data_IF_870845758580
#
_entry.id   IF_870845758580
#
_cell.length_a   1.000
_cell.length_b   1.000
_cell.length_c   1.000
_cell.angle_alpha   90.00
_cell.angle_beta   90.00
_cell.angle_gamma   90.00
#
_symmetry.space_group_name_H-M   'P 1'
#
loop_
_entity.id
_entity.type
_entity.pdbx_description
1 polymer ?
#
# COMPACT_ATOMS: atom_id res chain seq x y z
N UNK A 1 -22.44 28.63 0.75
CA UNK A 1 -21.78 28.48 1.86
C UNK A 1 -20.53 28.69 1.72
N UNK A 2 -19.37 29.20 2.20
CA UNK A 2 -17.94 29.62 2.07
C UNK A 2 -17.12 28.17 2.90
N UNK A 3 -16.70 27.20 1.51
CA UNK A 3 -15.72 26.24 2.23
C UNK A 3 -14.66 27.05 3.29
N UNK A 4 -15.00 26.64 4.65
CA UNK A 4 -14.05 26.93 4.91
C UNK A 4 -12.31 26.39 4.97
N UNK A 5 -12.04 27.09 4.17
CA UNK A 5 -10.45 27.39 3.84
C UNK A 5 -9.49 26.98 4.70
N UNK A 6 -9.04 25.66 4.83
CA UNK A 6 -8.27 25.31 5.86
C UNK A 6 -6.68 25.21 5.31
N UNK A 7 -5.48 25.93 5.94
CA UNK A 7 -4.21 25.47 5.78
C UNK A 7 -3.93 24.26 6.17
N UNK A 8 -3.95 23.14 5.54
CA UNK A 8 -3.33 22.11 5.61
C UNK A 8 -1.68 21.62 5.45
N UNK A 9 -1.14 21.00 6.42
CA UNK A 9 0.27 20.54 5.52
C UNK A 9 -0.08 18.74 5.62
N UNK A 10 0.77 18.27 4.23
CA UNK A 10 0.94 17.04 4.42
C UNK A 10 2.57 17.07 4.87
N UNK A 11 2.68 15.83 5.24
CA UNK A 11 4.07 15.22 5.40
C UNK A 11 4.34 13.96 4.97
N UNK A 12 5.10 14.09 4.00
CA UNK A 12 5.55 12.69 3.24
C UNK A 12 4.83 12.99 1.96
N UNK A 13 5.70 13.04 0.79
CA UNK A 13 5.90 12.92 -0.70
C UNK A 13 6.07 12.01 -1.31
N UNK A 14 5.34 10.79 -0.80
CA UNK A 14 5.31 9.30 -1.42
C UNK A 14 3.80 9.14 -1.84
N UNK A 15 3.39 8.24 -2.58
CA UNK A 15 2.06 8.39 -3.90
C UNK A 15 0.83 8.51 -2.87
N UNK A 16 0.85 8.42 -1.23
CA UNK A 16 -0.01 8.69 -0.77
C UNK A 16 -0.36 10.09 -0.54
N UNK A 17 1.04 10.66 0.10
CA UNK A 17 1.18 12.20 0.31
C UNK A 17 0.37 13.14 -1.13
N UNK A 18 1.62 12.33 -2.07
CA UNK A 18 0.69 13.46 -3.21
C UNK A 18 -0.75 13.37 -3.68
N UNK A 19 -0.93 12.15 -3.62
CA UNK A 19 -2.68 12.16 -3.99
C UNK A 19 -3.36 12.65 -2.88
N UNK A 20 -3.06 12.60 -1.56
CA UNK A 20 -3.99 13.14 -0.77
C UNK A 20 -3.84 14.77 -0.81
N UNK A 21 -2.75 15.59 -0.98
CA UNK A 21 -2.19 17.05 -0.89
C UNK A 21 -3.17 17.06 -2.58
N UNK A 22 -2.80 16.22 -3.15
CA UNK A 22 -3.81 16.72 -4.50
C UNK A 22 -5.06 16.82 -4.42
N UNK A 23 -6.17 16.10 -4.01
CA UNK A 23 -7.55 15.78 -3.49
C UNK A 23 -7.92 17.21 -2.60
N UNK A 24 -7.05 17.08 -1.39
CA UNK A 24 -6.89 18.28 -0.43
C UNK A 24 -6.97 19.88 -1.32
N UNK A 25 -6.62 19.62 -2.28
CA UNK A 25 -5.82 21.17 -3.29
C UNK A 25 -7.47 21.35 -4.57
N UNK A 26 -7.55 20.61 -4.80
CA UNK A 26 -8.86 19.93 -5.86
C UNK A 26 -10.09 20.58 -4.69
N UNK A 27 -10.60 20.18 -3.40
CA UNK A 27 -11.18 20.79 -2.75
C UNK A 27 -11.34 22.22 -2.16
N UNK A 28 -10.42 23.03 -2.54
CA UNK A 28 -9.80 24.60 -1.79
C UNK A 28 -8.84 24.28 -1.00
N UNK A 29 -8.20 23.66 -0.01
CA UNK A 29 -7.68 23.75 1.12
C UNK A 29 -6.40 24.68 0.26
N UNK A 30 -5.63 25.49 1.07
CA UNK A 30 -4.59 25.62 0.92
C UNK A 30 -3.39 24.59 1.62
N UNK A 31 -3.01 23.62 0.65
CA UNK A 31 -2.27 22.91 0.93
C UNK A 31 -0.56 23.16 0.90
N UNK A 32 0.02 22.86 1.92
CA UNK A 32 1.87 22.64 1.74
C UNK A 32 2.18 20.99 1.91
N UNK A 33 2.62 20.51 1.14
CA UNK A 33 3.18 19.75 0.91
C UNK A 33 5.14 19.41 1.33
N UNK A 34 5.42 18.65 2.79
CA UNK A 34 6.54 18.54 3.02
C UNK A 34 7.27 17.14 3.04
N UNK A 35 8.55 16.92 2.36
CA UNK A 35 9.42 15.89 2.32
C UNK A 35 10.96 16.44 2.43
N UNK A 36 11.61 15.58 3.04
CA UNK A 36 13.07 16.00 3.29
C UNK A 36 13.89 15.32 1.81
N UNK A 37 12.81 14.68 0.64
CA UNK A 37 13.56 14.23 -0.35
C UNK A 37 12.68 14.44 -1.55
N UNK A 38 12.92 14.29 -3.11
CA UNK A 38 12.43 14.63 -3.78
C UNK A 38 10.64 13.69 -3.93
N UNK A 39 9.67 14.07 -4.30
CA UNK A 39 8.51 13.24 -4.61
C UNK A 39 8.65 11.79 -4.98
N UNK A 40 7.91 10.84 -4.39
CA UNK A 40 7.88 9.36 -5.13
C UNK A 40 9.16 9.16 -5.16
N UNK A 41 10.79 9.54 -4.62
CA UNK A 41 11.72 8.65 -4.26
C UNK A 41 12.57 7.94 -3.82
N UNK A 42 11.37 7.78 -2.60
CA UNK A 42 11.63 6.66 -1.53
C UNK A 42 10.94 5.20 -1.70
N UNK A 43 10.33 4.80 -0.78
CA UNK A 43 9.53 3.24 -1.26
C UNK A 43 8.45 3.37 -2.35
N UNK A 44 7.66 4.57 -2.98
CA UNK A 44 7.22 4.74 -4.28
C UNK A 44 7.87 4.92 -5.13
N UNK A 45 8.76 4.83 -5.86
CA UNK A 45 10.08 4.60 -6.33
C UNK A 45 9.86 2.99 -7.42
N UNK A 46 10.37 1.90 -6.50
CA UNK A 46 10.28 0.90 -7.23
C UNK A 46 9.56 -0.42 -6.32
N UNK A 47 8.28 0.04 -6.66
CA UNK A 47 7.39 -1.31 -5.76
C UNK A 47 6.92 -1.89 -7.45
N UNK A 48 6.07 -2.95 -7.42
CA UNK A 48 5.62 -3.58 -8.36
C UNK A 48 4.66 -3.07 -9.56
N UNK A 49 3.60 -2.06 -8.87
CA UNK A 49 2.88 -1.11 -9.59
C UNK A 49 1.81 -1.45 -9.92
N UNK A 50 1.23 -2.53 -9.05
CA UNK A 50 0.04 -2.92 -9.27
C UNK A 50 -0.99 -2.53 -8.56
N UNK A 51 -2.42 -2.15 -9.14
CA UNK A 51 -3.22 -1.65 -9.21
C UNK A 51 -3.98 -2.86 -8.22
N UNK A 52 -4.15 -3.18 -7.07
CA UNK A 52 -4.58 -3.95 -6.35
C UNK A 52 -6.35 -3.99 -5.98
N UNK A 53 -7.39 -3.98 -6.87
CA UNK A 53 -8.13 -3.15 -6.78
C UNK A 53 -8.96 -3.87 -5.67
N UNK A 54 -9.01 -5.22 -5.73
CA UNK A 54 -9.90 -6.28 -5.19
C UNK A 54 -9.42 -7.27 -3.92
N UNK A 55 -7.64 -6.85 -3.17
CA UNK A 55 -6.99 -7.50 -2.56
C UNK A 55 -7.71 -7.76 -1.27
N UNK A 56 -8.23 -9.16 -1.14
CA UNK A 56 -8.56 -9.11 0.82
C UNK A 56 -7.90 -10.94 1.43
N UNK A 57 -6.96 -11.07 0.44
CA UNK A 57 -6.06 -12.09 1.07
C UNK A 57 -4.83 -11.67 1.46
N UNK A 58 -4.48 -12.15 3.18
CA UNK A 58 -3.24 -11.34 3.45
C UNK A 58 -2.49 -12.71 3.62
N UNK A 59 -0.89 -12.13 4.07
CA UNK A 59 0.12 -13.29 4.29
C UNK A 59 -0.21 -14.34 5.81
N UNK A 60 -0.99 -13.43 6.19
CA UNK A 60 -1.46 -14.17 7.62
C UNK A 60 -2.65 -15.05 7.83
N UNK A 61 -2.54 -16.41 7.26
CA UNK A 61 -3.31 -17.56 6.79
C UNK A 61 -3.58 -18.36 8.56
N UNK A 62 -4.69 -18.60 8.91
CA UNK A 62 -5.32 -19.95 9.71
C UNK A 62 -4.45 -21.00 9.75
N UNK A 63 -4.17 -21.21 8.57
CA UNK A 63 -3.08 -22.32 8.59
C UNK A 63 -1.53 -22.00 8.74
N UNK A 64 -1.16 -20.99 8.68
CA UNK A 64 0.25 -20.42 8.97
C UNK A 64 0.91 -21.60 10.15
N UNK A 65 0.60 -21.56 11.38
CA UNK A 65 0.95 -22.34 12.36
C UNK A 65 1.09 -23.69 11.87
N UNK A 66 0.54 -24.28 11.30
CA UNK A 66 1.07 -25.64 10.84
C UNK A 66 1.96 -25.99 9.64
N UNK A 67 1.88 -25.08 9.21
CA UNK A 67 2.87 -24.83 7.65
C UNK A 67 4.24 -24.36 8.02
N UNK A 68 4.46 -23.39 9.84
CA UNK A 68 5.47 -23.50 10.21
C UNK A 68 6.88 -24.54 10.14
N UNK A 69 6.71 -25.21 10.80
CA UNK A 69 7.43 -26.11 11.33
C UNK A 69 7.99 -26.73 9.89
N UNK A 70 7.05 -27.02 8.44
CA UNK A 70 7.86 -27.43 7.32
C UNK A 70 8.34 -26.02 6.47
N UNK A 71 8.38 -24.61 6.77
CA UNK A 71 9.00 -23.69 6.25
C UNK A 71 10.28 -23.51 6.77
N UNK A 72 10.53 -23.46 8.16
CA UNK A 72 11.59 -23.29 9.04
C UNK A 72 12.63 -24.83 8.49
N UNK A 73 12.11 -26.37 8.44
CA UNK A 73 12.92 -27.06 8.30
C UNK A 73 13.55 -27.42 6.62
N UNK A 74 12.96 -26.63 5.33
CA UNK A 74 13.36 -26.81 4.19
C UNK A 74 14.29 -25.59 3.96
N UNK A 75 15.42 -26.46 3.51
CA UNK A 75 16.41 -25.61 2.70
C UNK A 75 16.32 -25.04 1.93
N UNK A 76 15.27 -24.97 0.89
CA UNK A 76 15.01 -23.97 -0.03
C UNK A 76 13.40 -23.78 0.21
N UNK A 77 13.05 -23.23 1.24
CA UNK A 77 11.71 -23.10 1.98
C UNK A 77 11.93 -20.83 1.50
N UNK A 78 10.66 -20.93 1.53
CA UNK A 78 10.34 -19.70 1.21
C UNK A 78 10.78 -18.21 2.76
N UNK A 79 10.88 -19.12 3.75
CA UNK A 79 11.69 -18.29 5.00
C UNK A 79 13.52 -18.49 5.14
N UNK A 80 13.56 -17.08 5.02
CA UNK A 80 15.21 -17.37 5.33
C UNK A 80 15.05 -17.04 6.74
N UNK A 81 15.83 -17.33 7.68
CA UNK A 81 15.88 -17.04 9.37
C UNK A 81 16.71 -16.69 9.16
N UNK A 82 17.19 -15.19 9.98
CA UNK A 82 17.97 -14.63 11.07
C UNK A 82 17.56 -14.59 12.46
N UNK A 83 18.26 -15.41 13.14
CA UNK A 83 17.67 -16.43 14.62
C UNK A 83 18.24 -14.45 15.01
N UNK A 84 18.98 -13.99 15.10
CA UNK A 84 19.33 -12.79 15.62
C UNK A 84 18.42 -11.60 15.86
N UNK A 85 17.51 -11.61 14.21
CA UNK A 85 16.69 -10.86 13.86
C UNK A 85 14.86 -10.99 14.67
N UNK A 86 14.75 -12.45 14.33
CA UNK A 86 13.64 -12.90 15.07
C UNK A 86 13.77 -12.86 16.61
N UNK A 87 15.23 -12.77 17.68
CA UNK A 87 14.86 -12.76 18.75
C UNK A 87 14.48 -11.27 19.35
N UNK A 88 14.99 -10.51 18.71
CA UNK A 88 15.47 -9.09 18.44
C UNK A 88 13.80 -8.42 18.05
N UNK A 89 12.93 -8.69 17.43
CA UNK A 89 11.84 -8.86 16.83
C UNK A 89 10.52 -9.81 17.43
N UNK A 90 11.40 -10.60 18.46
CA UNK A 90 9.78 -11.43 18.83
C UNK A 90 8.46 -10.96 19.71
N UNK A 91 8.79 -9.96 20.19
CA UNK A 91 6.86 -9.11 20.44
C UNK A 91 6.15 -8.86 18.81
N UNK A 92 7.20 -8.37 17.60
CA UNK A 92 6.08 -8.23 16.56
C UNK A 92 5.75 -9.51 16.08
N UNK A 93 6.94 -10.50 16.38
CA UNK A 93 6.06 -11.80 15.45
C UNK A 93 5.33 -12.72 16.13
N UNK A 94 5.31 -12.57 17.56
CA UNK A 94 4.19 -13.02 18.46
C UNK A 94 2.84 -12.14 18.44
N UNK A 95 2.83 -10.77 18.20
CA UNK A 95 1.67 -10.00 17.44
C UNK A 95 1.55 -10.70 16.06
N UNK A 96 1.97 -10.59 15.31
CA UNK A 96 2.18 -10.97 13.88
C UNK A 96 1.11 -12.61 14.01
N UNK A 97 1.79 -13.68 14.78
CA UNK A 97 1.15 -15.14 14.69
C UNK A 97 -0.19 -14.68 15.62
N UNK A 98 -0.45 -14.24 16.62
CA UNK A 98 -1.70 -14.10 17.23
C UNK A 98 -3.04 -13.42 16.22
N UNK A 99 -2.42 -12.69 14.94
CA UNK A 99 -3.02 -12.74 14.08
C UNK A 99 -3.35 -13.39 12.79
N UNK A 100 -2.86 -14.51 13.16
CA UNK A 100 -3.21 -15.84 12.16
C UNK A 100 -4.70 -17.13 12.36
N UNK A 101 -5.30 -16.26 13.35
CA UNK A 101 -6.56 -17.42 13.68
C UNK A 101 -7.50 -16.62 12.44
N UNK A 102 -8.61 -17.54 12.26
CA UNK A 102 -9.49 -17.39 11.32
C UNK A 102 -10.80 -16.29 11.44
N UNK A 103 -10.82 -15.98 12.91
CA UNK A 103 -11.61 -14.86 13.01
C UNK A 103 -10.48 -13.71 12.90
N UNK A 104 -9.28 -13.28 13.28
CA UNK A 104 -8.12 -12.10 12.53
C UNK A 104 -8.26 -11.19 11.07
N UNK A 105 -8.01 -12.80 10.58
CA UNK A 105 -7.83 -12.72 9.07
C UNK A 105 -9.14 -12.63 8.41
N UNK A 106 -10.27 -12.93 8.78
CA UNK A 106 -11.64 -12.58 8.04
C UNK A 106 -11.99 -10.76 8.68
N UNK A 107 -11.40 -10.45 9.62
CA UNK A 107 -11.68 -9.27 10.27
C UNK A 107 -10.75 -8.42 9.27
N UNK A 108 -9.41 -8.99 9.29
CA UNK A 108 -8.67 -8.20 8.23
C UNK A 108 -8.98 -8.00 6.49
N UNK A 109 -9.51 -9.18 6.44
CA UNK A 109 -9.90 -9.57 4.87
C UNK A 109 -11.19 -8.28 4.68
N UNK A 110 -12.13 -8.30 5.45
CA UNK A 110 -13.70 -7.13 5.42
C UNK A 110 -12.93 -5.84 5.35
N UNK A 111 -12.12 -5.70 6.07
CA UNK A 111 -11.44 -4.45 6.12
C UNK A 111 -10.57 -3.91 5.10
N UNK A 112 -9.52 -4.74 4.44
CA UNK A 112 -9.20 -4.42 2.81
C UNK A 112 -10.37 -5.14 2.10
N UNK A 113 -10.50 -5.26 2.17
CA UNK A 113 -12.37 -5.58 0.83
C UNK A 113 -12.84 -3.70 0.61
N UNK A 114 -13.14 -3.09 2.27
CA UNK A 114 -14.22 -2.39 2.12
C UNK A 114 -12.95 -1.06 1.60
N UNK A 115 -11.87 -0.82 1.82
CA UNK A 115 -10.69 -0.05 1.48
C UNK A 115 -10.37 -0.32 -0.33
N UNK A 116 -10.48 -1.22 -0.54
CA UNK A 116 -10.10 -1.48 -2.03
C UNK A 116 -11.08 -1.88 -2.91
N UNK A 117 -12.55 -1.96 -2.46
CA UNK A 117 -13.40 -1.51 -3.34
C UNK A 117 -13.51 -0.35 -3.80
N UNK A 118 -13.61 0.39 -3.42
CA UNK A 118 -13.15 1.80 -3.85
C UNK A 118 -12.28 2.53 -4.51
N UNK A 119 -11.07 1.70 -4.66
CA UNK A 119 -9.54 1.97 -5.35
C UNK A 119 -9.89 2.27 -6.70
N UNK A 120 -10.45 1.62 -7.02
CA UNK A 120 -10.60 1.58 -8.63
C UNK A 120 -10.82 2.61 -9.43
N UNK A 121 -11.97 3.48 -8.63
CA UNK A 121 -12.69 5.11 -9.08
C UNK A 121 -12.18 5.84 -8.18
N UNK A 122 -11.38 5.82 -7.43
CA UNK A 122 -10.22 6.95 -7.14
C UNK A 122 -9.52 6.93 -8.19
N UNK A 123 -9.01 6.13 -8.47
CA UNK A 123 -7.74 5.90 -9.74
C UNK A 123 -8.14 6.27 -11.06
N UNK A 124 -9.32 5.90 -11.75
CA UNK A 124 -10.06 6.48 -12.82
C UNK A 124 -10.24 8.07 -12.54
N UNK A 125 -10.29 8.35 -11.44
CA UNK A 125 -10.82 9.80 -11.38
C UNK A 125 -9.12 10.79 -11.85
N UNK A 126 -8.32 10.17 -10.85
CA UNK A 126 -6.88 10.53 -10.94
C UNK A 126 -6.66 10.16 -12.58
N UNK A 127 -6.65 9.48 -13.71
CA UNK A 127 -6.14 8.96 -14.35
C UNK A 127 -6.94 9.45 -15.79
N UNK A 128 -8.56 9.90 -15.47
CA UNK A 128 -9.11 10.96 -16.29
C UNK A 128 -8.34 12.25 -16.16
N UNK A 129 -8.34 12.93 -15.08
CA UNK A 129 -7.37 14.61 -14.77
C UNK A 129 -6.00 14.46 -15.50
N UNK A 130 -5.31 13.34 -15.29
CA UNK A 130 -4.27 12.96 -16.11
C UNK A 130 -3.45 12.44 -16.98
N UNK A 131 -3.09 12.98 -18.01
CA UNK A 131 -2.56 12.01 -19.10
C UNK A 131 -1.91 10.96 -18.68
N UNK A 132 -2.08 9.91 -17.60
CA UNK A 132 -0.98 8.70 -17.17
C UNK A 132 -1.24 7.44 -17.99
N UNK A 133 -2.44 7.40 -18.96
CA UNK A 133 -2.76 6.31 -19.36
C UNK A 133 -1.54 5.24 -20.16
N UNK A 134 -0.80 5.92 -20.55
CA UNK A 134 0.54 5.43 -21.42
C UNK A 134 1.65 4.96 -19.88
N UNK A 135 1.12 5.03 -19.09
CA UNK A 135 1.93 4.39 -17.75
C UNK A 135 1.23 2.92 -17.04
N UNK A 136 0.17 2.94 -18.14
CA UNK A 136 -0.61 1.92 -16.81
C UNK A 136 -0.86 0.81 -17.93
N UNK A 137 -1.05 -0.65 -17.12
CA UNK A 137 -0.91 -1.64 -18.50
C UNK A 137 -1.82 -2.21 -18.04
N UNK A 138 -2.85 -2.62 -18.91
CA UNK A 138 -4.63 -3.24 -18.54
C UNK A 138 -4.42 -5.18 -18.90
N UNK A 139 -3.17 -5.59 -17.51
CA UNK A 139 -3.19 -6.44 -17.79
C UNK A 139 -3.24 -7.30 -16.36
N UNK A 140 -3.74 -8.45 -16.05
CA UNK A 140 -4.28 -9.38 -15.08
C UNK A 140 -3.23 -9.90 -14.39
N UNK A 141 -2.92 -10.00 -13.21
CA UNK A 141 -2.06 -10.66 -12.32
C UNK A 141 -2.22 -12.21 -12.10
N UNK A 142 -1.47 -12.80 -12.43
CA UNK A 142 -1.84 -14.57 -12.39
C UNK A 142 -0.72 -14.98 -10.88
N UNK A 143 -1.52 -15.66 -10.43
CA UNK A 143 -0.93 -16.19 -9.48
C UNK A 143 -0.76 -17.97 -9.97
N UNK A 144 0.48 -17.99 -9.55
CA UNK A 144 1.12 -19.73 -10.05
C UNK A 144 1.12 -21.03 -8.92
N UNK A 145 0.42 -22.04 -9.33
CA UNK A 145 1.05 -23.12 -8.63
C UNK A 145 1.52 -24.13 -9.18
N UNK A 146 2.36 -24.38 -8.58
CA UNK A 146 3.61 -25.53 -9.08
C UNK A 146 2.91 -27.23 -8.74
N UNK A 147 2.14 -27.38 -7.74
CA UNK A 147 1.42 -28.72 -7.32
C UNK A 147 -0.03 -28.71 -7.24
N UNK A 148 -0.92 -29.70 -7.41
CA UNK A 148 -1.53 -30.11 -7.26
C UNK A 148 -2.04 -29.95 -5.79
N UNK A 149 -1.34 -30.24 -4.64
CA UNK A 149 -1.76 -30.00 -3.16
C UNK A 149 -1.13 -28.23 -2.80
N UNK A 150 -0.46 -27.60 -3.71
CA UNK A 150 -0.65 -26.08 -2.79
C UNK A 150 -1.85 -25.44 -3.83
N UNK A 151 -2.10 -25.68 -4.73
CA UNK A 151 -3.66 -25.52 -5.41
C UNK A 151 -4.77 -25.54 -4.56
N UNK A 152 -4.76 -26.88 -3.99
CA UNK A 152 -5.97 -27.47 -3.09
C UNK A 152 -5.73 -26.74 -1.42
N UNK A 153 -4.50 -26.40 -0.95
CA UNK A 153 -4.41 -25.66 0.06
C UNK A 153 -4.55 -24.62 0.18
N UNK A 154 -4.79 -23.78 -0.81
CA UNK A 154 -5.40 -22.43 -1.21
C UNK A 154 -6.94 -22.50 -1.46
N UNK A 155 -7.60 -23.26 -1.00
CA UNK A 155 -8.94 -23.26 -0.69
C UNK A 155 -9.62 -22.56 -0.03
N UNK A 156 -8.70 -21.95 1.47
CA UNK A 156 -9.15 -20.77 2.42
C UNK A 156 -9.64 -19.59 1.40
N UNK A 157 -8.07 -19.46 0.59
CA UNK A 157 -8.08 -17.49 0.01
C UNK A 157 -8.98 -17.50 -1.01
N UNK A 158 -9.38 -18.94 -1.22
CA UNK A 158 -9.85 -18.77 -3.27
C UNK A 158 -11.67 -18.56 -1.98
N UNK A 159 -12.20 -19.14 -0.98
CA UNK A 159 -13.36 -18.90 -0.32
C UNK A 159 -13.60 -17.23 -0.10
N UNK A 160 -12.71 -16.69 0.84
CA UNK A 160 -11.90 -15.33 1.13
C UNK A 160 -12.16 -14.48 -0.14
N UNK A 161 -11.94 -14.85 -1.47
CA UNK A 161 -12.07 -13.54 -2.91
C UNK A 161 -13.44 -14.06 -3.09
N UNK A 162 -14.24 -15.12 -2.97
CA UNK A 162 -15.20 -15.43 -3.31
C UNK A 162 -16.22 -14.80 -2.39
N UNK A 163 -16.11 -14.55 -1.22
CA UNK A 163 -17.12 -13.91 -0.14
C UNK A 163 -17.08 -12.60 0.05
N UNK A 164 -15.46 -11.86 -0.61
CA UNK A 164 -15.59 -10.24 -0.92
C UNK A 164 -15.62 -10.03 -2.32
N UNK A 165 -15.98 -10.80 -3.22
CA UNK A 165 -16.63 -10.18 -4.79
C UNK A 165 -15.84 -10.21 -5.30
N UNK A 166 -14.61 -10.89 -5.01
CA UNK A 166 -13.14 -10.89 -5.71
C UNK A 166 -13.08 -11.71 -6.74
N UNK A 167 -13.14 -11.42 -8.29
CA UNK A 167 -13.21 -12.14 -9.32
C UNK A 167 -12.11 -12.83 -9.84
N UNK A 168 -12.24 -14.07 -10.19
CA UNK A 168 -10.54 -14.34 -10.58
C UNK A 168 -11.33 -15.94 -11.32
N UNK A 169 -10.23 -15.82 -12.55
CA UNK A 169 -10.96 -17.58 -13.41
C UNK A 169 -9.71 -18.51 -12.65
N UNK A 170 -9.74 -19.48 -12.66
CA UNK A 170 -8.63 -20.30 -12.80
C UNK A 170 -8.36 -20.76 -14.02
N UNK A 171 -7.40 -21.53 -14.31
CA UNK A 171 -6.48 -21.58 -15.80
C UNK A 171 -5.77 -22.79 -15.28
N UNK A 172 -5.32 -23.59 -16.74
CA UNK A 172 -5.23 -24.67 -16.31
C UNK A 172 -3.55 -24.75 -17.36
N UNK A 173 -2.75 -25.70 -17.24
CA UNK A 173 -1.18 -25.27 -17.60
C UNK A 173 -1.30 -25.21 -19.55
N UNK A 174 -2.45 -25.38 -20.00
CA UNK A 174 -2.19 -24.55 -21.63
C UNK A 174 -2.57 -23.24 -21.84
N UNK A 175 -3.59 -22.95 -21.02
CA UNK A 175 -3.95 -21.42 -20.99
C UNK A 175 -2.62 -20.37 -20.19
N UNK A 176 -1.87 -20.92 -19.22
CA UNK A 176 -0.50 -20.23 -19.04
C UNK A 176 0.09 -20.18 -20.14
N UNK A 177 0.71 -20.72 -20.86
CA UNK A 177 1.60 -21.48 -21.50
C UNK A 177 0.92 -20.41 -22.65
N UNK A 178 0.29 -19.57 -22.87
CA UNK A 178 -0.23 -18.82 -24.00
C UNK A 178 -0.41 -17.35 -23.76
N UNK A 179 -0.76 -17.71 -22.24
CA UNK A 179 -0.72 -15.98 -21.67
C UNK A 179 0.60 -15.95 -21.32
N UNK A 180 1.55 -16.53 -20.80
CA UNK A 180 3.43 -16.54 -20.68
C UNK A 180 4.01 -17.00 -20.83
N UNK A 181 4.19 -17.03 -22.17
CA UNK A 181 5.85 -18.23 -23.30
C UNK A 181 6.57 -18.23 -22.72
N UNK A 182 6.99 -17.49 -21.70
CA UNK A 182 8.40 -17.61 -21.40
C UNK A 182 7.96 -18.01 -19.85
N UNK A 183 7.16 -18.72 -19.67
CA UNK A 183 7.54 -19.29 -18.08
C UNK A 183 7.62 -21.09 -18.69
N UNK A 184 8.05 -21.40 -18.09
CA UNK A 184 8.21 -22.78 -17.99
C UNK A 184 7.34 -23.36 -17.56
N UNK A 185 6.91 -24.96 -18.01
CA UNK A 185 5.80 -25.61 -18.10
C UNK A 185 5.97 -26.07 -17.01
N UNK A 186 6.22 -25.78 -15.72
CA UNK A 186 6.32 -26.69 -14.41
C UNK A 186 4.97 -26.31 -13.62
N UNK A 187 3.99 -25.53 -14.35
CA UNK A 187 2.89 -25.48 -13.26
C UNK A 187 1.44 -25.58 -13.30
N UNK A 188 1.25 -26.82 -12.52
CA UNK A 188 0.08 -27.11 -12.35
C UNK A 188 -1.53 -26.69 -12.85
N UNK A 189 -1.67 -25.40 -12.20
CA UNK A 189 -2.88 -24.50 -12.62
C UNK A 189 -2.41 -22.76 -12.06
N UNK A 190 -3.33 -22.01 -12.31
CA UNK A 190 -3.27 -20.78 -12.08
C UNK A 190 -4.52 -20.31 -11.65
N UNK A 191 -4.31 -19.24 -11.30
CA UNK A 191 -5.47 -17.97 -11.21
C UNK A 191 -5.06 -16.68 -11.73
N UNK A 192 -6.50 -16.06 -12.41
CA UNK A 192 -6.26 -15.08 -12.91
C UNK A 192 -7.28 -14.08 -12.44
N UNK A 193 -6.87 -13.06 -11.45
CA UNK A 193 -7.78 -11.70 -10.82
C UNK A 193 -7.70 -10.61 -11.93
N UNK A 194 -8.97 -10.98 -11.84
CA UNK A 194 -9.87 -9.69 -12.73
C UNK A 194 -10.14 -8.17 -12.27
N UNK A 195 -10.25 -7.20 -13.14
CA UNK A 195 -10.39 -5.92 -13.03
C UNK A 195 -8.76 -5.78 -12.40
N UNK A 196 -7.79 -6.13 -12.20
CA UNK A 196 -6.34 -5.41 -12.18
C UNK A 196 -5.73 -4.57 -13.23
N UNK A 197 -4.13 -3.98 -12.97
CA UNK A 197 -3.70 -3.29 -13.43
C UNK A 197 -3.00 -2.94 -13.16
N UNK A 198 -1.45 -2.50 -13.70
CA UNK A 198 -0.36 -2.57 -13.36
C UNK A 198 0.53 -0.95 -14.16
N UNK A 199 1.28 -0.28 -12.90
CA UNK A 199 2.03 0.74 -14.10
C UNK A 199 3.61 0.37 -14.26
N UNK A 200 3.76 0.79 -15.62
CA UNK A 200 4.85 0.42 -16.09
C UNK A 200 6.09 1.07 -15.00
N UNK A 201 5.86 2.35 -14.74
CA UNK A 201 6.65 3.40 -14.22
C UNK A 201 6.04 3.91 -12.77
N UNK A 202 5.94 3.41 -11.61
CA UNK A 202 5.43 3.94 -9.90
C UNK A 202 5.90 5.51 -9.73
N UNK A 203 7.13 5.64 -10.18
CA UNK A 203 7.71 7.00 -9.68
C UNK A 203 7.03 7.89 -10.83
N UNK A 204 6.88 7.98 -12.24
CA UNK A 204 6.39 8.54 -13.02
C UNK A 204 4.78 8.92 -12.95
N UNK A 205 4.00 8.28 -12.26
CA UNK A 205 2.86 8.30 -11.54
C UNK A 205 2.77 9.34 -10.59
N UNK A 206 3.39 9.26 -9.62
CA UNK A 206 3.74 9.97 -8.72
C UNK A 206 4.00 11.42 -9.09
N UNK A 207 5.05 11.27 -10.20
CA UNK A 207 5.35 12.55 -10.23
C UNK A 207 4.50 13.51 -11.32
N UNK A 208 3.36 12.86 -11.77
CA UNK A 208 2.67 13.38 -12.34
C UNK A 208 1.71 14.15 -11.57
N UNK A 209 1.26 13.33 -10.56
CA UNK A 209 0.18 13.33 -9.71
C UNK A 209 1.07 15.12 -8.57
N UNK A 210 2.00 14.74 -8.54
CA UNK A 210 2.91 16.13 -7.76
C UNK A 210 2.89 17.22 -8.93
N UNK A 211 2.97 17.72 -10.21
CA UNK A 211 3.21 18.64 -10.53
C UNK A 211 1.93 18.51 -11.06
N UNK A 212 0.48 18.03 -11.36
CA UNK A 212 -0.57 18.81 -11.39
C UNK A 212 -0.57 19.28 -10.17
N UNK A 213 -0.95 18.36 -8.37
CA UNK A 213 -0.78 19.62 -7.92
C UNK A 213 -0.16 21.00 -7.38
N UNK A 214 1.18 20.74 -8.14
CA UNK A 214 1.76 21.73 -7.96
C UNK A 214 1.42 23.00 -9.33
N UNK A 215 1.01 22.72 -10.49
CA UNK A 215 0.37 23.83 -11.45
C UNK A 215 -1.16 23.99 -10.50
N UNK A 216 -1.90 23.37 -10.08
CA UNK A 216 -3.00 23.87 -9.57
C UNK A 216 -2.95 25.00 -8.19
N UNK A 217 -1.26 25.35 -8.25
CA UNK A 217 -1.60 26.35 -6.85
C UNK A 217 -1.03 25.60 -5.53
N UNK A 218 -0.77 24.15 -5.54
CA UNK A 218 -0.13 23.47 -4.74
C UNK A 218 1.19 24.09 -4.27
N UNK A 219 2.06 23.93 -3.08
CA UNK A 219 3.26 24.40 -2.16
C UNK A 219 4.00 22.90 -2.15
N UNK A 220 5.16 22.91 -2.62
CA UNK A 220 6.01 21.94 -1.46
C UNK A 220 7.54 22.81 -1.29
N UNK A 221 7.65 22.09 0.05
CA UNK A 221 8.72 22.25 0.78
C UNK A 221 9.57 21.34 1.26
N UNK A 222 11.16 21.21 0.45
CA UNK A 222 11.84 20.10 0.48
C UNK A 222 12.53 20.25 1.77
N UNK A 223 12.27 19.90 2.86
CA UNK A 223 12.39 19.76 4.26
C UNK A 223 12.19 18.53 4.98
N UNK A 224 13.15 18.51 5.50
CA UNK A 224 12.70 17.19 7.07
C UNK A 224 11.76 17.47 8.03
N UNK A 225 10.53 17.45 8.60
CA UNK A 225 9.74 17.35 9.31
C UNK A 225 9.97 16.66 10.75
N UNK A 226 10.76 17.62 12.02
CA UNK A 226 11.38 16.60 12.99
C UNK A 226 10.52 16.67 14.07
N UNK A 227 9.28 17.23 14.18
CA UNK A 227 8.00 17.25 15.44
C UNK A 227 7.07 17.77 15.10
N UNK A 228 5.91 17.43 15.51
CA UNK A 228 4.55 18.13 15.26
C UNK A 228 4.16 18.40 16.99
N UNK A 229 3.61 19.60 17.06
CA UNK A 229 3.14 20.08 18.22
C UNK A 229 2.17 20.92 18.61
N UNK A 230 1.90 21.34 19.39
CA UNK A 230 0.19 22.26 19.67
C UNK A 230 0.88 23.60 20.63
N UNK A 231 0.82 24.44 20.89
CA UNK A 231 0.72 25.85 21.25
C UNK A 231 -0.41 26.55 21.60
N UNK A 232 -1.41 26.39 22.59
CA UNK A 232 -2.43 27.24 22.87
C UNK A 232 -3.21 25.71 21.89
N UNK A 233 -4.36 26.43 20.92
CA UNK A 233 -5.21 26.24 19.92
C UNK A 233 -4.54 25.70 18.50
N UNK A 234 -3.11 26.41 18.25
CA UNK A 234 -2.28 26.45 17.03
C UNK A 234 -1.27 24.98 16.98
N UNK A 235 -1.99 24.20 15.85
CA UNK A 235 -0.69 23.42 15.66
C UNK A 235 0.41 23.70 14.97
N UNK A 236 1.64 23.21 15.02
CA UNK A 236 2.90 23.53 14.51
C UNK A 236 3.62 22.43 14.27
N UNK A 237 4.67 22.31 13.16
CA UNK A 237 5.47 21.75 12.26
C UNK A 237 6.77 22.10 12.75
N UNK A 238 7.39 21.25 13.24
CA UNK A 238 9.19 21.84 13.48
C UNK A 238 10.12 21.29 12.16
N UNK A 239 10.61 22.08 11.44
CA UNK A 239 11.74 21.72 10.46
C UNK A 239 12.70 22.41 11.10
N UNK A 240 13.95 22.28 10.40
CA UNK A 240 15.12 22.84 10.38
C UNK A 240 15.13 24.71 10.16
N UNK A 241 14.18 24.91 9.25
CA UNK A 241 14.50 26.37 9.08
C UNK A 241 13.34 27.19 10.11
N UNK A 242 12.38 26.52 10.91
CA UNK A 242 11.73 27.09 12.15
C UNK A 242 10.65 26.06 12.03
N UNK A 243 9.38 26.41 12.95
CA UNK A 243 8.24 26.58 13.11
C UNK A 243 7.07 26.85 12.48
N UNK A 244 6.48 26.34 11.48
CA UNK A 244 5.57 26.36 10.38
C UNK A 244 3.68 26.03 11.06
N UNK A 245 3.16 27.31 11.23
CA UNK A 245 1.73 27.29 11.63
C UNK A 245 0.85 26.58 10.67
N UNK A 246 -0.23 25.70 11.08
CA UNK A 246 -1.27 25.34 10.10
C UNK A 246 -2.45 24.83 10.91
N UNK A 247 -3.18 24.71 9.92
CA UNK A 247 -4.72 24.33 10.95
C UNK A 247 -4.80 23.00 10.90
N UNK A 248 -4.68 22.08 9.83
CA UNK A 248 -4.58 20.47 10.38
C UNK A 248 -3.14 20.25 9.51
N UNK A 249 -3.33 18.83 9.65
CA UNK A 249 -1.27 17.77 9.39
C UNK A 249 -2.28 16.71 9.06
N UNK A 250 -1.83 16.16 7.79
CA UNK A 250 -1.80 14.66 7.88
C UNK A 250 -0.76 14.08 7.56
N UNK A 251 -0.52 12.98 8.22
CA UNK A 251 1.08 12.32 8.22
C UNK A 251 1.15 11.16 7.11
N UNK A 252 1.67 11.55 6.27
CA UNK A 252 1.70 10.60 5.14
C UNK A 252 3.42 9.71 4.75
N UNK A 253 3.77 9.66 5.75
CA UNK A 253 5.49 9.57 6.03
C UNK A 253 5.57 7.92 5.61
N UNK A 254 4.67 6.99 5.60
CA UNK A 254 5.17 5.65 5.30
C UNK A 254 5.23 5.29 6.96
N UNK A 255 6.32 4.14 6.68
CA UNK A 255 7.03 3.62 8.13
C UNK A 255 7.58 4.80 8.82
N UNK A 256 8.19 5.67 8.38
CA UNK A 256 8.29 6.56 9.48
C UNK A 256 7.09 7.68 10.11
N UNK A 257 5.67 7.34 9.77
CA UNK A 257 4.69 8.16 10.54
C UNK A 257 4.59 7.84 12.18
N UNK A 258 5.25 6.63 12.27
CA UNK A 258 5.10 6.52 13.68
C UNK A 258 6.35 7.86 14.34
N UNK A 259 7.30 7.72 14.18
CA UNK A 259 7.93 8.62 14.59
C UNK A 259 7.67 9.89 14.66
N UNK A 260 6.86 10.65 13.96
CA UNK A 260 5.96 11.63 13.95
C UNK A 260 4.91 11.93 15.11
N UNK A 261 3.89 10.30 14.66
CA UNK A 261 3.12 10.31 15.90
C UNK A 261 3.49 10.45 17.14
N UNK A 262 4.69 9.75 17.47
CA UNK A 262 5.25 10.00 18.96
C UNK A 262 5.47 11.19 19.25
N UNK A 263 5.63 12.39 18.42
CA UNK A 263 5.69 13.39 19.20
C UNK A 263 5.13 14.24 19.60
N UNK A 264 3.40 13.28 19.46
CA UNK A 264 2.06 14.17 19.89
C UNK A 264 1.40 12.95 21.15
N UNK A 265 2.23 12.14 21.76
CA UNK A 265 1.87 11.53 22.17
C UNK A 265 1.30 10.21 21.99
N UNK A 266 0.82 9.72 20.62
CA UNK A 266 0.30 9.13 19.33
C UNK A 266 1.44 7.63 19.59
N UNK A 267 1.01 6.27 19.12
CA UNK A 267 1.61 5.74 18.80
C UNK A 267 1.07 4.64 17.67
N UNK A 268 1.52 4.52 16.54
CA UNK A 268 1.30 3.73 15.57
C UNK A 268 1.92 2.21 15.57
N UNK A 269 1.18 0.90 15.72
CA UNK A 269 1.97 0.17 15.53
C UNK A 269 2.22 -0.33 14.16
N UNK A 270 3.51 0.32 13.76
CA UNK A 270 4.30 0.36 12.70
C UNK A 270 5.80 0.32 12.78
N UNK A 271 6.28 -1.14 12.64
CA UNK A 271 7.42 -1.65 13.25
C UNK A 271 8.25 -1.94 11.70
#
# INVERSE_FOLDING_TARGET
MKKNMNKVAVVGAGIIGVCIAHFLRKNGHEVILYDQNEPGTQTSFGNAGLFANNECVTANSPHLWKKLPSMLLSKNGPLVIDWFYVFKHLPWIVRFLRNCTTSRVEHIAKSLSSFSSHAKFAYEEIFNEMDISKYIVQKEPIYLYESKQLFENDQYAFNLRKKYNVHFDIINKEDIAKMEPSLEPIYYKGIVLKGESFTISPIKITKKIFDNFMNNGGNFVLTKINSIFKKGDSLFLRCNEGDHQVDKIVVAAGVWSNVLARTIGDNFPLD
#
